data_IF_049796351819
#
_entry.id   IF_049796351819
#
_cell.length_a   1.000
_cell.length_b   1.000
_cell.length_c   1.000
_cell.angle_alpha   90.00
_cell.angle_beta   90.00
_cell.angle_gamma   90.00
#
_symmetry.space_group_name_H-M   'P 1'
#
loop_
_entity.id
_entity.type
_entity.pdbx_description
1 polymer ?
#
# COMPACT_ATOMS: atom_id res chain seq x y z
N UNK A 1 -51.37 3.99 -20.78
CA UNK A 1 -51.37 5.68 -20.36
C UNK A 1 -50.30 5.28 -18.90
N UNK A 2 -49.12 5.29 -19.28
CA UNK A 2 -48.27 6.15 -18.92
C UNK A 2 -47.91 6.67 -18.52
N UNK A 3 -47.36 7.43 -17.80
CA UNK A 3 -46.46 8.12 -16.56
C UNK A 3 -45.16 8.02 -15.86
N UNK A 4 -44.22 8.62 -17.11
CA UNK A 4 -43.49 9.18 -16.92
C UNK A 4 -42.97 9.88 -15.84
N UNK A 5 -42.47 9.23 -14.70
CA UNK A 5 -41.78 10.95 -13.79
C UNK A 5 -40.38 11.17 -14.12
N UNK A 6 -40.09 11.88 -14.27
CA UNK A 6 -38.72 12.75 -14.53
C UNK A 6 -38.43 13.56 -13.12
N UNK A 7 -37.54 13.45 -12.73
CA UNK A 7 -37.13 14.23 -11.21
C UNK A 7 -35.61 14.51 -11.84
N UNK A 8 -35.45 15.83 -12.44
CA UNK A 8 -34.75 16.64 -11.80
C UNK A 8 -34.64 17.91 -10.91
N UNK A 9 -33.61 18.08 -9.92
CA UNK A 9 -33.31 18.49 -9.19
C UNK A 9 -31.88 18.99 -8.80
N UNK A 10 -31.79 20.15 -8.67
CA UNK A 10 -30.05 21.07 -8.33
C UNK A 10 -30.34 20.94 -7.01
N UNK A 11 -29.16 20.26 -6.42
CA UNK A 11 -28.92 21.42 -5.15
C UNK A 11 -27.43 21.99 -5.03
N UNK A 12 -27.73 23.44 -4.88
CA UNK A 12 -26.73 24.62 -5.02
C UNK A 12 -26.00 24.48 -3.86
N UNK A 13 -24.52 24.29 -3.44
CA UNK A 13 -23.44 24.19 -2.20
C UNK A 13 -22.99 25.53 -2.45
N UNK A 14 -24.12 26.20 -0.73
CA UNK A 14 -23.83 27.25 -0.96
C UNK A 14 -22.59 27.86 -0.14
N UNK A 15 -21.71 28.96 -0.30
CA UNK A 15 -20.27 29.72 -0.49
C UNK A 15 -19.58 29.93 0.87
N UNK A 16 -20.16 29.43 2.12
CA UNK A 16 -19.49 29.40 3.20
C UNK A 16 -18.96 28.32 3.75
N UNK A 17 -18.72 27.71 2.77
CA UNK A 17 -17.62 26.73 3.15
C UNK A 17 -15.99 27.05 2.50
N UNK A 18 -15.86 27.64 1.36
CA UNK A 18 -14.79 28.40 0.79
C UNK A 18 -13.90 29.12 1.37
N UNK A 19 -14.78 30.67 2.52
CA UNK A 19 -14.15 31.06 2.76
C UNK A 19 -13.40 30.56 4.69
N UNK A 20 -13.57 29.37 5.34
CA UNK A 20 -13.34 28.49 5.92
C UNK A 20 -12.24 28.13 5.68
N UNK A 21 -11.92 27.94 4.23
CA UNK A 21 -10.51 27.29 3.46
C UNK A 21 -9.59 28.29 3.62
N UNK A 22 -9.87 29.32 2.80
CA UNK A 22 -8.57 30.50 2.72
C UNK A 22 -8.47 31.20 4.12
N UNK A 23 -9.02 31.03 5.34
CA UNK A 23 -8.80 31.49 6.44
C UNK A 23 -7.14 30.76 6.99
N UNK A 24 -7.69 29.64 6.31
CA UNK A 24 -6.80 28.46 7.31
C UNK A 24 -5.63 28.67 5.87
N UNK A 25 -5.47 28.52 5.00
CA UNK A 25 -4.29 28.86 4.27
C UNK A 25 -3.83 29.71 4.24
N UNK A 26 -4.27 31.18 4.81
CA UNK A 26 -3.39 32.18 5.18
C UNK A 26 -2.95 32.50 6.25
N UNK A 27 -3.46 31.41 7.85
CA UNK A 27 -2.77 31.32 9.23
C UNK A 27 -1.27 30.61 8.50
N UNK A 28 -1.58 29.41 8.03
CA UNK A 28 0.11 28.51 7.28
C UNK A 28 0.96 29.38 6.78
N UNK A 29 0.73 30.56 5.85
CA UNK A 29 1.32 31.22 5.04
C UNK A 29 2.03 32.23 5.91
N UNK A 30 1.02 32.94 7.08
CA UNK A 30 1.69 34.17 8.13
C UNK A 30 3.10 33.07 9.54
N UNK A 31 2.42 31.95 9.42
CA UNK A 31 3.52 30.96 10.27
C UNK A 31 5.05 30.33 9.63
N UNK A 32 4.68 30.58 8.57
CA UNK A 32 5.78 30.48 7.94
C UNK A 32 6.62 31.38 7.54
N UNK A 33 5.87 32.67 7.01
CA UNK A 33 6.45 33.80 7.07
C UNK A 33 7.43 34.22 8.59
N UNK A 34 6.40 33.57 9.57
CA UNK A 34 7.61 34.33 11.20
C UNK A 34 8.42 33.18 10.97
N UNK A 35 8.72 32.18 10.87
CA UNK A 35 9.82 31.16 11.18
C UNK A 35 11.04 31.90 10.00
N UNK A 36 10.44 32.03 9.00
CA UNK A 36 11.86 32.64 7.72
C UNK A 36 12.60 34.23 8.67
N UNK A 37 12.25 34.36 9.46
CA UNK A 37 12.44 35.37 9.87
C UNK A 37 13.39 35.57 11.19
N UNK A 38 13.14 34.42 11.81
CA UNK A 38 13.95 33.67 12.86
C UNK A 38 15.09 32.86 12.43
N UNK A 39 15.48 32.84 11.66
CA UNK A 39 16.50 31.65 11.54
C UNK A 39 16.87 32.54 9.93
N UNK A 40 18.06 33.54 10.18
CA UNK A 40 19.12 33.78 9.02
C UNK A 40 19.84 32.84 8.37
N UNK A 41 19.32 32.21 7.28
CA UNK A 41 19.70 31.85 6.62
C UNK A 41 19.19 31.44 4.47
N UNK A 42 19.78 32.10 4.17
CA UNK A 42 19.84 32.37 2.85
C UNK A 42 19.66 31.72 1.55
N UNK A 43 20.09 30.74 1.83
CA UNK A 43 20.29 28.99 1.32
C UNK A 43 19.38 28.00 1.08
N UNK A 44 18.15 27.99 2.23
CA UNK A 44 17.50 27.07 2.20
C UNK A 44 15.83 26.89 1.31
N UNK A 45 15.48 28.12 1.57
CA UNK A 45 14.35 28.53 0.54
C UNK A 45 13.87 28.46 -0.56
N UNK A 46 14.57 28.00 -1.44
CA UNK A 46 14.74 28.53 -2.78
C UNK A 46 14.26 26.89 -3.51
N UNK A 47 14.22 26.02 -2.75
CA UNK A 47 14.39 24.47 -3.17
C UNK A 47 12.92 24.07 -2.29
N UNK A 48 12.51 24.52 -1.09
CA UNK A 48 11.40 23.90 -0.79
C UNK A 48 9.91 24.75 -1.39
N UNK A 49 10.15 25.53 -1.99
CA UNK A 49 8.49 26.29 -2.76
C UNK A 49 8.43 25.87 -3.99
N UNK A 50 9.53 25.00 -4.86
CA UNK A 50 9.21 24.71 -6.03
C UNK A 50 8.47 23.13 -6.13
N UNK A 51 8.92 22.49 -4.68
CA UNK A 51 8.35 21.46 -4.83
C UNK A 51 6.68 21.02 -3.87
N UNK A 52 6.58 22.07 -3.19
CA UNK A 52 4.94 22.79 -2.64
C UNK A 52 3.99 22.87 -3.60
N UNK A 53 4.45 23.85 -4.72
CA UNK A 53 3.50 24.35 -5.95
C UNK A 53 3.56 23.71 -6.89
N UNK A 54 4.09 22.03 -6.54
CA UNK A 54 3.89 20.81 -7.85
C UNK A 54 2.46 19.83 -7.34
N UNK A 55 2.68 20.34 -6.05
CA UNK A 55 1.76 19.19 -5.64
C UNK A 55 0.48 20.05 -5.13
N UNK A 56 -0.12 21.04 -5.18
CA UNK A 56 -1.32 21.61 -5.18
C UNK A 56 -1.93 21.36 -6.57
N UNK A 57 -0.93 20.99 -7.85
CA UNK A 57 -1.59 21.08 -9.11
C UNK A 57 -2.54 20.26 -9.72
N UNK A 58 -2.02 19.58 -8.79
CA UNK A 58 -2.69 17.60 -8.67
C UNK A 58 -4.22 17.42 -8.32
N UNK A 59 -4.75 18.55 -7.40
CA UNK A 59 -5.78 18.49 -6.77
C UNK A 59 -6.57 19.37 -7.67
N UNK A 60 -7.00 19.05 -8.81
CA UNK A 60 -7.88 20.27 -9.32
C UNK A 60 -9.04 19.24 -10.19
N UNK A 61 -10.30 18.83 -9.34
CA UNK A 61 -11.44 18.49 -10.00
C UNK A 61 -11.30 18.35 -11.22
N UNK A 62 -11.54 17.05 -11.87
CA UNK A 62 -12.24 16.67 -13.10
C UNK A 62 -13.73 16.92 -13.40
N UNK A 63 -13.47 18.39 -13.55
CA UNK A 63 -14.88 18.79 -14.50
C UNK A 63 -14.19 20.41 -15.19
N UNK A 64 -13.38 20.55 -15.03
CA UNK A 64 -13.33 22.67 -15.33
C UNK A 64 -12.54 23.07 -16.71
N UNK A 65 -12.15 21.34 -17.23
CA UNK A 65 -10.55 21.51 -18.70
C UNK A 65 -11.17 21.46 -19.83
N UNK A 66 -12.58 21.51 -20.00
CA UNK A 66 -13.56 21.98 -21.46
C UNK A 66 -14.01 22.70 -21.79
N UNK A 67 -14.11 24.34 -21.17
CA UNK A 67 -14.61 25.25 -21.51
C UNK A 67 -13.83 26.72 -21.64
N UNK A 68 -12.45 26.43 -21.82
CA UNK A 68 -11.59 27.79 -21.97
C UNK A 68 -10.31 27.97 -23.32
N UNK A 69 -10.64 26.90 -23.76
CA UNK A 69 -9.24 26.72 -25.18
C UNK A 69 -10.05 27.93 -26.49
N UNK A 70 -11.00 28.56 -26.13
CA UNK A 70 -11.34 29.77 -27.47
C UNK A 70 -11.30 30.97 -27.01
N UNK A 71 -10.23 31.47 -26.75
CA UNK A 71 -10.01 32.91 -26.69
C UNK A 71 -9.09 33.35 -26.60
N UNK A 72 -8.18 34.32 -27.67
CA UNK A 72 -7.22 35.00 -27.27
C UNK A 72 -5.41 33.99 -27.35
N UNK A 73 -4.86 33.66 -28.63
CA UNK A 73 -3.92 35.05 -29.11
C UNK A 73 -2.53 34.86 -29.38
N UNK A 74 -2.27 35.31 -30.64
CA UNK A 74 -1.12 35.12 -31.21
C UNK A 74 0.40 34.75 -30.82
N UNK A 75 0.85 34.16 -31.09
CA UNK A 75 2.39 34.51 -30.71
C UNK A 75 3.22 36.14 -31.55
N UNK A 76 3.89 36.40 -31.36
CA UNK A 76 4.53 37.39 -31.78
C UNK A 76 5.97 36.93 -32.76
N UNK A 77 5.97 37.31 -34.02
CA UNK A 77 6.99 37.72 -34.95
C UNK A 77 8.05 38.53 -34.78
N UNK A 78 9.62 38.28 -34.94
CA UNK A 78 10.40 38.88 -35.71
C UNK A 78 11.27 38.57 -36.66
N UNK A 79 11.47 39.76 -36.99
CA UNK A 79 12.55 38.95 -38.52
C UNK A 79 13.61 40.55 -39.25
N UNK A 80 14.44 39.65 -39.10
CA UNK A 80 15.48 40.55 -40.27
C UNK A 80 16.66 39.76 -39.47
N UNK A 81 17.62 39.32 -40.70
CA UNK A 81 18.25 39.46 -42.10
C UNK A 81 19.52 40.68 -42.07
N UNK A 82 19.73 39.58 -42.83
CA UNK A 82 21.50 40.57 -43.57
C UNK A 82 22.89 39.56 -43.16
N UNK A 83 23.81 38.49 -43.99
CA UNK A 83 24.50 39.03 -45.40
C UNK A 83 25.71 38.78 -44.88
N UNK A 84 26.63 37.65 -45.90
CA UNK A 84 27.64 37.35 -46.54
C UNK A 84 29.18 37.54 -45.77
N UNK A 85 29.93 36.49 -46.23
CA UNK A 85 31.28 37.37 -46.45
C UNK A 85 32.51 36.19 -45.91
N UNK A 86 33.00 35.04 -46.92
CA UNK A 86 33.96 34.23 -47.12
C UNK A 86 34.91 34.43 -46.39
N UNK A 87 35.68 33.02 -46.32
CA UNK A 87 36.82 32.44 -46.54
C UNK A 87 37.47 31.21 -46.20
N UNK A 88 37.91 30.05 -46.83
CA UNK A 88 38.31 28.95 -46.64
C UNK A 88 40.08 28.76 -46.35
N UNK A 89 40.38 27.69 -46.41
CA UNK A 89 40.53 26.50 -46.04
C UNK A 89 41.59 25.58 -45.35
N UNK A 90 41.37 24.70 -44.55
CA UNK A 90 42.22 23.72 -44.90
C UNK A 90 41.90 22.23 -44.92
N UNK A 91 42.84 21.61 -45.85
CA UNK A 91 42.30 20.14 -46.21
C UNK A 91 42.63 18.72 -44.65
N UNK A 92 41.92 18.40 -44.89
CA UNK A 92 42.79 16.54 -44.57
C UNK A 92 41.92 16.02 -45.36
N UNK A 93 41.82 15.33 -46.10
CA UNK A 93 41.76 13.67 -46.89
C UNK A 93 42.26 12.97 -46.18
N UNK A 94 41.42 11.80 -45.66
CA UNK A 94 41.46 10.50 -45.20
C UNK A 94 40.28 9.66 -45.94
N UNK A 95 41.36 8.25 -46.45
CA UNK A 95 40.21 7.52 -47.55
C UNK A 95 39.67 6.58 -46.33
N UNK A 96 38.19 6.54 -47.79
CA UNK A 96 38.00 4.96 -48.11
C UNK A 96 37.78 3.75 -46.61
N UNK A 97 36.80 3.68 -45.69
CA UNK A 97 36.09 2.69 -45.44
C UNK A 97 34.64 2.44 -45.58
N UNK A 98 34.25 1.56 -46.49
CA UNK A 98 32.91 1.18 -46.52
C UNK A 98 32.10 1.03 -45.51
N UNK A 99 31.32 1.81 -44.65
CA UNK A 99 30.47 1.46 -43.38
C UNK A 99 29.25 0.46 -44.37
N UNK A 100 28.91 -0.79 -44.20
CA UNK A 100 27.62 -1.47 -44.16
C UNK A 100 26.75 -0.85 -43.53
N UNK A 101 25.38 -1.19 -43.74
CA UNK A 101 24.45 -0.29 -43.16
C UNK A 101 24.66 -1.31 -41.41
N UNK A 102 25.13 -0.25 -40.62
CA UNK A 102 24.98 -0.94 -39.10
C UNK A 102 23.47 -0.70 -38.86
N UNK A 103 22.91 -2.00 -38.07
CA UNK A 103 21.65 -1.97 -37.47
C UNK A 103 21.82 -1.83 -36.42
N UNK A 104 21.49 -0.49 -36.00
CA UNK A 104 21.57 0.01 -34.48
C UNK A 104 20.56 -1.00 -34.06
N UNK A 105 21.10 -1.98 -33.31
CA UNK A 105 20.20 -2.97 -32.28
C UNK A 105 20.09 -1.72 -31.21
N UNK A 106 18.74 -1.21 -30.95
CA UNK A 106 17.99 -0.84 -29.83
C UNK A 106 18.56 -1.63 -28.96
N UNK A 107 19.52 -0.95 -27.92
CA UNK A 107 19.36 -1.07 -26.25
C UNK A 107 18.82 -1.83 -26.22
N UNK A 108 18.45 -3.20 -25.99
CA UNK A 108 18.03 -4.15 -24.85
C UNK A 108 17.62 -3.54 -23.95
N UNK A 109 16.74 -3.10 -23.44
CA UNK A 109 16.10 -2.21 -22.12
C UNK A 109 16.98 -2.68 -21.12
N UNK A 110 17.67 -2.48 -19.91
CA UNK A 110 18.64 -2.67 -18.91
C UNK A 110 16.84 -3.87 -18.42
N UNK A 111 17.40 -5.14 -17.85
CA UNK A 111 16.95 -5.78 -17.50
C UNK A 111 16.32 -5.59 -15.85
N UNK A 112 15.14 -4.93 -15.41
CA UNK A 112 14.96 -4.43 -14.29
C UNK A 112 14.74 -5.59 -13.06
N UNK A 113 15.99 -5.88 -12.43
CA UNK A 113 16.51 -7.14 -11.67
C UNK A 113 15.95 -6.57 -10.11
N UNK A 114 15.38 -5.37 -10.02
CA UNK A 114 14.09 -4.81 -8.91
C UNK A 114 12.76 -5.38 -8.85
N UNK A 115 12.37 -5.21 -10.31
CA UNK A 115 10.93 -5.68 -10.31
C UNK A 115 10.31 -6.82 -9.41
N UNK A 116 9.42 -7.15 -8.82
CA UNK A 116 8.59 -8.62 -8.22
C UNK A 116 7.44 -8.40 -9.38
N UNK A 117 6.95 -9.36 -9.44
CA UNK A 117 5.36 -9.95 -10.25
C UNK A 117 4.61 -9.60 -9.17
N UNK A 118 4.71 -10.42 -7.77
CA UNK A 118 3.87 -10.67 -6.91
C UNK A 118 4.60 -9.61 -5.76
N UNK A 119 3.83 -9.08 -4.79
CA UNK A 119 4.50 -8.29 -3.17
C UNK A 119 3.61 -8.85 -2.64
N UNK A 120 3.68 -9.69 -1.71
CA UNK A 120 3.12 -9.87 0.07
C UNK A 120 3.37 -8.89 0.98
N UNK A 121 2.08 -8.34 1.28
CA UNK A 121 2.52 -7.66 2.75
C UNK A 121 2.17 -7.89 3.93
N UNK A 122 2.98 -8.75 4.77
CA UNK A 122 2.90 -9.16 6.26
C UNK A 122 3.09 -8.25 7.24
N UNK A 123 2.64 -7.85 8.43
CA UNK A 123 3.02 -7.53 9.44
C UNK A 123 4.22 -8.00 10.08
N UNK A 124 4.48 -9.50 9.90
CA UNK A 124 5.40 -10.32 10.77
C UNK A 124 5.81 -11.37 9.28
N UNK A 125 7.11 -11.53 9.75
CA UNK A 125 7.72 -12.78 8.58
C UNK A 125 7.35 -13.98 8.84
N UNK A 126 6.49 -14.16 9.95
CA UNK A 126 6.09 -15.46 10.26
C UNK A 126 4.64 -16.08 9.72
N UNK A 127 4.07 -15.03 9.35
CA UNK A 127 2.99 -15.31 8.78
C UNK A 127 2.73 -15.98 6.98
N UNK A 128 4.43 -15.31 6.40
CA UNK A 128 4.45 -15.95 5.45
C UNK A 128 5.82 -16.53 5.16
N UNK A 129 6.88 -17.28 6.11
CA UNK A 129 7.67 -17.88 6.58
C UNK A 129 7.34 -19.34 5.48
N UNK A 130 6.58 -20.10 5.93
CA UNK A 130 6.06 -21.22 4.94
C UNK A 130 6.11 -20.78 3.38
N UNK A 131 5.67 -19.61 2.79
CA UNK A 131 5.82 -19.30 1.93
C UNK A 131 7.13 -19.27 0.93
N UNK A 132 8.51 -18.58 1.88
CA UNK A 132 9.64 -18.88 1.24
C UNK A 132 10.19 -19.87 1.10
N UNK A 133 9.88 -21.35 1.53
CA UNK A 133 10.22 -22.83 1.43
C UNK A 133 9.64 -22.81 -0.26
N UNK A 134 9.04 -21.98 -1.01
CA UNK A 134 7.99 -22.38 -2.12
C UNK A 134 9.27 -21.51 -3.11
N UNK A 135 9.83 -21.15 -2.75
CA UNK A 135 10.58 -19.33 -3.85
C UNK A 135 12.14 -19.92 -3.40
N UNK A 136 12.68 -20.50 -4.97
CA UNK A 136 13.84 -20.39 -4.86
C UNK A 136 14.94 -18.90 -4.97
N UNK A 137 16.47 -19.05 -5.16
CA UNK A 137 17.07 -17.75 -4.38
C UNK A 137 16.87 -16.78 -3.56
N UNK A 138 16.53 -17.03 -2.64
CA UNK A 138 16.02 -15.89 -1.68
C UNK A 138 16.83 -15.27 -0.88
N UNK A 139 16.60 -14.24 -1.26
CA UNK A 139 17.86 -12.85 -0.60
C UNK A 139 16.66 -11.88 0.09
N UNK A 140 17.58 -11.24 1.03
CA UNK A 140 16.69 -10.24 2.24
C UNK A 140 17.99 -9.09 1.99
N UNK A 141 16.90 -8.14 2.05
CA UNK A 141 17.55 -6.75 2.50
C UNK A 141 16.65 -5.74 3.76
N UNK A 142 16.70 -5.09 3.63
CA UNK A 142 16.54 -4.36 5.20
C UNK A 142 15.82 -2.90 4.72
N UNK A 143 14.95 -2.57 4.54
CA UNK A 143 14.48 -1.01 4.33
C UNK A 143 14.52 -0.46 5.47
N UNK A 144 14.51 0.76 5.81
CA UNK A 144 14.41 1.42 7.19
C UNK A 144 13.43 1.07 8.29
N UNK A 145 12.61 1.08 8.23
CA UNK A 145 11.64 0.12 9.27
C UNK A 145 10.87 -1.32 9.00
N UNK A 146 11.14 -1.94 7.59
CA UNK A 146 10.76 -2.78 7.17
C UNK A 146 11.42 -3.93 6.36
N UNK A 147 11.48 -5.13 6.59
CA UNK A 147 12.34 -6.11 5.75
C UNK A 147 11.68 -7.07 4.65
N UNK A 148 12.39 -7.23 3.55
CA UNK A 148 12.36 -8.01 2.61
C UNK A 148 13.04 -8.74 1.81
N UNK A 149 12.51 -10.02 1.47
CA UNK A 149 13.16 -10.96 0.63
C UNK A 149 12.15 -11.67 -0.49
N UNK A 150 13.31 -11.58 -1.64
CA UNK A 150 12.96 -11.55 -2.81
C UNK A 150 13.48 -12.75 -3.09
N UNK A 151 12.79 -13.42 -3.96
CA UNK A 151 12.80 -14.49 -4.55
C UNK A 151 12.52 -15.00 -5.83
N UNK A 152 12.31 -16.13 -6.05
CA UNK A 152 11.78 -16.53 -7.53
C UNK A 152 10.70 -18.10 -7.18
N UNK A 153 10.19 -18.30 -7.74
CA UNK A 153 8.76 -19.35 -7.77
C UNK A 153 9.06 -19.54 -8.98
N UNK A 154 9.25 -20.48 -9.44
CA UNK A 154 9.82 -20.70 -11.25
C UNK A 154 10.04 -19.39 -11.68
N UNK A 155 9.76 -18.80 -13.02
CA UNK A 155 9.73 -17.96 -13.63
C UNK A 155 9.14 -16.70 -12.67
N UNK A 156 8.54 -16.49 -11.62
CA UNK A 156 7.59 -15.33 -10.71
C UNK A 156 8.62 -15.16 -9.72
N UNK A 157 8.97 -13.44 -9.97
CA UNK A 157 9.58 -12.93 -9.02
C UNK A 157 8.35 -12.67 -7.97
N UNK A 158 9.14 -13.05 -6.79
CA UNK A 158 8.01 -12.77 -5.70
C UNK A 158 9.01 -12.30 -4.72
N UNK A 159 8.27 -11.11 -3.52
CA UNK A 159 8.98 -10.31 -2.77
C UNK A 159 7.58 -11.02 -1.86
N UNK A 160 8.22 -10.98 -0.07
CA UNK A 160 7.56 -10.86 1.14
C UNK A 160 8.38 -9.91 1.76
N UNK A 161 7.47 -8.94 2.79
CA UNK A 161 7.56 -7.82 3.36
C UNK A 161 6.92 -8.09 4.57
N UNK A 162 8.42 -8.37 5.26
CA UNK A 162 7.66 -8.21 7.14
C UNK A 162 7.78 -6.61 7.51
N UNK A 163 6.14 -5.85 7.12
CA UNK A 163 6.24 -4.10 7.44
C UNK A 163 6.40 -3.49 9.18
N UNK A 164 6.21 -4.70 9.77
CA UNK A 164 5.54 -4.20 11.15
C UNK A 164 4.11 -4.09 11.32
N UNK A 165 4.05 -4.22 12.62
CA UNK A 165 2.75 -4.64 13.31
C UNK A 165 1.79 -2.52 12.96
N UNK A 166 0.58 -2.40 12.38
CA UNK A 166 0.07 -1.35 12.28
C UNK A 166 -0.23 -0.47 11.06
N UNK A 167 -1.04 0.08 11.05
CA UNK A 167 -1.55 0.96 9.92
C UNK A 167 -0.53 1.48 9.32
N UNK A 168 0.48 2.46 10.24
CA UNK A 168 1.44 3.31 9.63
C UNK A 168 2.61 2.54 8.96
N UNK A 169 2.79 1.58 9.75
CA UNK A 169 4.17 0.31 9.19
C UNK A 169 3.54 0.11 7.78
N UNK A 170 2.65 -0.69 7.90
CA UNK A 170 2.06 -1.76 6.45
C UNK A 170 1.80 -0.41 5.23
N UNK A 171 1.59 0.99 6.03
CA UNK A 171 1.53 2.06 4.41
C UNK A 171 3.17 2.59 4.72
N UNK A 172 4.11 2.49 5.14
CA UNK A 172 5.34 3.14 4.46
C UNK A 172 5.64 1.88 3.84
N UNK A 173 5.66 0.64 4.48
CA UNK A 173 6.35 -0.13 3.63
C UNK A 173 5.54 -1.07 2.49
N UNK A 174 4.44 -0.71 2.44
CA UNK A 174 4.29 -0.49 0.60
C UNK A 174 4.08 0.32 -0.43
N UNK A 175 3.94 1.71 0.34
CA UNK A 175 4.29 2.74 -0.90
C UNK A 175 5.99 2.39 -0.98
N UNK A 176 6.83 1.82 -0.12
CA UNK A 176 8.22 1.60 -0.55
C UNK A 176 8.43 0.79 -1.14
N UNK A 177 7.77 -0.19 -0.94
CA UNK A 177 7.90 -1.58 -2.12
C UNK A 177 7.25 -1.41 -3.53
N UNK A 178 6.04 -0.78 -3.42
CA UNK A 178 6.13 -0.26 -4.94
C UNK A 178 6.66 0.34 -5.70
N UNK A 179 7.28 1.34 -5.01
CA UNK A 179 8.29 2.58 -5.67
C UNK A 179 9.39 2.03 -6.24
N UNK A 180 10.00 0.94 -5.32
CA UNK A 180 10.91 0.31 -5.54
C UNK A 180 10.89 -1.38 -6.55
N UNK A 181 9.87 -1.88 -6.41
CA UNK A 181 9.36 -3.33 -6.55
C UNK A 181 8.22 -3.27 -8.03
N UNK A 182 7.77 -2.01 -8.18
CA UNK A 182 7.18 -1.60 -9.51
C UNK A 182 5.93 -3.08 -9.71
N UNK A 183 5.62 -3.59 -8.65
CA UNK A 183 4.75 -4.90 -8.83
C UNK A 183 3.25 -4.96 -9.57
N UNK A 184 2.60 -5.78 -10.07
CA UNK A 184 1.96 -6.21 -10.45
C UNK A 184 0.62 -6.60 -9.92
N UNK A 185 0.75 -7.35 -8.41
CA UNK A 185 -0.06 -7.58 -7.65
C UNK A 185 0.60 -7.10 -6.22
N UNK A 186 -0.39 -6.74 -5.69
CA UNK A 186 -0.06 -6.52 -3.82
C UNK A 186 -0.66 -7.92 -3.23
N UNK A 187 -0.41 -8.64 -2.42
CA UNK A 187 -1.13 -9.26 -1.18
C UNK A 187 -1.07 -9.00 -0.17
N UNK A 188 -2.14 -8.18 0.50
CA UNK A 188 -2.49 -7.58 1.82
C UNK A 188 -2.15 -9.42 2.54
N UNK A 189 -1.52 -9.72 3.09
CA UNK A 189 -1.38 -10.76 3.77
C UNK A 189 -1.00 -11.04 5.01
N UNK A 190 -1.56 -12.09 5.87
CA UNK A 190 -1.52 -12.27 7.74
C UNK A 190 -2.54 -12.73 8.37
N UNK A 191 -2.48 -12.57 9.61
CA UNK A 191 -3.55 -13.32 10.46
C UNK A 191 -4.32 -11.93 11.02
N UNK A 192 -5.55 -12.43 11.28
CA UNK A 192 -6.54 -11.41 11.88
C UNK A 192 -6.95 -12.41 13.27
N UNK A 193 -8.23 -12.18 13.87
CA UNK A 193 -9.43 -12.22 14.95
C UNK A 193 -10.17 -11.82 13.95
N UNK A 194 -11.66 -13.29 14.28
CA UNK A 194 -12.60 -13.64 13.54
C UNK A 194 -13.08 -13.01 14.38
N UNK A 195 -14.32 -12.30 13.49
CA UNK A 195 -15.93 -11.59 13.83
C UNK A 195 -16.86 -12.05 13.86
N UNK A 196 -17.15 -12.66 13.18
CA UNK A 196 -18.19 -13.72 13.33
C UNK A 196 -18.58 -15.04 13.65
N UNK A 197 -19.60 -15.65 14.49
CA UNK A 197 -19.77 -17.15 14.49
C UNK A 197 -19.23 -18.40 13.78
N UNK A 198 -19.46 -18.17 12.36
CA UNK A 198 -19.20 -18.77 11.13
C UNK A 198 -17.94 -18.91 10.73
N UNK A 199 -16.85 -17.87 11.50
CA UNK A 199 -15.63 -17.84 11.00
C UNK A 199 -14.51 -18.18 12.20
N UNK A 200 -13.94 -19.72 12.30
CA UNK A 200 -13.61 -20.20 13.21
C UNK A 200 -12.16 -20.10 13.18
N UNK A 201 -11.46 -20.42 14.40
CA UNK A 201 -9.96 -20.50 14.44
C UNK A 201 -9.18 -21.25 13.30
N UNK A 202 -8.18 -20.70 12.59
CA UNK A 202 -7.47 -21.56 11.79
C UNK A 202 -8.23 -21.09 9.75
N UNK A 203 -9.68 -20.98 9.87
CA UNK A 203 -10.24 -20.50 8.63
C UNK A 203 -9.58 -19.55 8.24
N UNK A 204 -9.63 -19.56 6.47
CA UNK A 204 -9.51 -18.25 5.76
C UNK A 204 -10.71 -17.44 5.54
N UNK A 205 -10.28 -16.06 5.52
CA UNK A 205 -11.11 -15.13 5.02
C UNK A 205 -10.26 -14.19 4.19
N UNK A 206 -10.86 -14.13 3.00
CA UNK A 206 -10.59 -13.27 1.45
C UNK A 206 -11.09 -12.23 1.67
N UNK A 207 -10.66 -11.47 1.63
CA UNK A 207 -11.52 -9.78 1.73
C UNK A 207 -11.82 -9.29 0.53
N UNK A 208 -12.99 -9.63 0.17
CA UNK A 208 -13.66 -8.99 -1.10
C UNK A 208 -14.20 -6.83 -0.71
N UNK A 209 -14.41 -6.66 0.61
CA UNK A 209 -14.18 -5.16 1.16
C UNK A 209 -13.44 -5.26 2.11
N UNK A 210 -12.73 -3.74 2.49
CA UNK A 210 -12.10 -3.45 3.33
C UNK A 210 -12.94 -2.03 3.84
N UNK A 211 -12.95 -2.37 5.10
CA UNK A 211 -13.47 -1.26 6.15
C UNK A 211 -12.62 -0.95 6.78
N UNK A 212 -12.94 0.49 8.09
CA UNK A 212 -12.53 0.83 9.17
C UNK A 212 -13.32 1.24 10.12
N UNK A 213 -13.25 1.76 11.31
CA UNK A 213 -14.14 2.29 12.02
C UNK A 213 -14.22 4.08 12.01
N UNK A 214 -13.62 4.26 10.91
CA UNK A 214 -13.77 5.64 10.34
C UNK A 214 -14.65 6.07 9.31
N UNK A 215 -15.17 5.06 8.82
CA UNK A 215 -16.28 5.21 7.40
C UNK A 215 -15.44 4.58 6.33
N UNK A 216 -14.09 4.62 5.92
CA UNK A 216 -13.26 4.49 5.17
C UNK A 216 -13.78 2.52 4.66
N UNK A 217 -14.16 2.79 2.93
CA UNK A 217 -14.20 1.84 2.26
C UNK A 217 -13.40 1.38 1.02
N UNK A 218 -12.57 0.12 1.15
CA UNK A 218 -12.18 0.07 -0.30
C UNK A 218 -12.80 -1.25 -0.87
N UNK A 219 -13.09 -1.73 -1.86
CA UNK A 219 -14.02 -3.05 -2.69
C UNK A 219 -12.51 -3.53 -3.30
N UNK A 220 -12.59 -4.58 -3.23
CA UNK A 220 -11.27 -5.29 -3.97
C UNK A 220 -12.59 -6.32 -5.57
N UNK A 221 -12.19 -5.58 -6.53
CA UNK A 221 -12.74 -6.09 -7.55
C UNK A 221 -12.32 -7.45 -7.93
N UNK A 222 -12.38 -8.47 -7.08
CA UNK A 222 -12.48 -10.15 -7.12
C UNK A 222 -13.73 -11.18 -7.39
N UNK A 223 -13.18 -12.04 -7.82
CA UNK A 223 -14.28 -12.99 -7.79
C UNK A 223 -14.24 -14.75 -7.30
N UNK A 224 -14.31 -14.80 -6.11
CA UNK A 224 -13.92 -16.18 -5.50
C UNK A 224 -15.31 -17.12 -5.07
N UNK A 225 -15.18 -18.24 -4.68
CA UNK A 225 -16.37 -18.56 -4.91
C UNK A 225 -16.20 -19.25 -3.13
N UNK A 226 -16.84 -19.21 -2.23
CA UNK A 226 -16.84 -19.15 -0.57
C UNK A 226 -16.55 -21.20 -0.63
N UNK A 227 -16.42 -21.24 0.27
CA UNK A 227 -16.46 -23.03 0.64
C UNK A 227 -16.08 -23.00 1.93
N UNK A 228 -16.89 -23.07 2.92
CA UNK A 228 -16.93 -23.15 4.28
C UNK A 228 -16.79 -24.44 5.00
N UNK A 229 -17.32 -25.64 3.93
CA UNK A 229 -16.54 -27.06 4.12
C UNK A 229 -15.46 -27.11 4.38
N UNK A 230 -14.25 -26.28 3.70
CA UNK A 230 -12.94 -26.45 3.68
C UNK A 230 -12.52 -25.29 4.62
N UNK A 231 -13.29 -24.41 5.12
CA UNK A 231 -13.06 -23.44 5.59
C UNK A 231 -12.30 -21.65 5.22
N UNK A 232 -12.66 -21.87 4.06
CA UNK A 232 -12.78 -20.29 3.23
C UNK A 232 -14.14 -19.47 3.21
N UNK A 233 -13.57 -18.46 3.48
CA UNK A 233 -14.49 -17.38 3.58
C UNK A 233 -14.31 -16.54 2.35
N UNK A 234 -15.69 -15.57 2.13
CA UNK A 234 -15.17 -14.26 1.20
C UNK A 234 -16.20 -13.54 1.90
N UNK A 235 -15.44 -12.22 1.99
CA UNK A 235 -16.14 -10.89 2.94
C UNK A 235 -15.03 -10.16 3.35
N UNK A 236 -16.12 -8.84 4.42
CA UNK A 236 -15.57 -7.57 4.81
C UNK A 236 -14.77 -8.21 5.63
N UNK A 237 -13.32 -7.40 5.39
CA UNK A 237 -12.15 -7.21 6.31
C UNK A 237 -12.66 -5.99 7.54
N UNK A 238 -12.48 -5.48 8.11
CA UNK A 238 -12.14 -4.53 9.36
C UNK A 238 -10.85 -4.22 9.66
N UNK A 239 -10.62 -3.15 9.52
CA UNK A 239 -9.11 -2.41 10.01
C UNK A 239 -9.07 -2.09 11.09
N UNK A 240 -9.08 -2.42 12.18
CA UNK A 240 -9.07 -1.55 13.74
C UNK A 240 -8.06 -0.64 13.98
N UNK A 241 -7.75 0.22 14.77
CA UNK A 241 -7.17 1.26 15.55
C UNK A 241 -6.12 0.00 16.37
N UNK A 242 -6.65 -0.89 17.45
CA UNK A 242 -5.99 -1.81 18.28
C UNK A 242 -6.53 -2.50 17.96
N UNK A 243 -5.55 -3.51 18.92
CA UNK A 243 -6.20 -5.14 18.65
C UNK A 243 -7.25 -5.15 19.39
N UNK A 244 -8.19 -6.03 19.00
CA UNK A 244 -9.73 -6.12 19.04
C UNK A 244 -9.17 -7.44 20.13
N UNK A 245 -9.66 -7.30 21.47
CA UNK A 245 -9.50 -8.88 22.56
C UNK A 245 -10.37 -9.22 23.29
N UNK A 246 -11.48 -8.61 23.68
CA UNK A 246 -12.64 -9.50 23.95
C UNK A 246 -13.64 -10.08 23.11
N UNK A 247 -14.37 -10.94 23.30
CA UNK A 247 -15.20 -11.71 22.60
C UNK A 247 -16.85 -10.54 22.91
N UNK A 248 -16.88 -10.31 23.36
CA UNK A 248 -18.09 -8.98 23.56
C UNK A 248 -17.61 -7.72 22.24
N UNK A 249 -16.74 -7.40 22.15
CA UNK A 249 -16.26 -6.74 21.35
C UNK A 249 -15.56 -7.31 19.94
N UNK A 250 -15.38 -8.32 19.57
CA UNK A 250 -15.54 -8.91 18.58
C UNK A 250 -17.05 -8.87 18.01
N UNK A 251 -17.99 -9.71 18.42
CA UNK A 251 -19.09 -9.81 18.02
C UNK A 251 -20.13 -8.42 17.62
N UNK A 252 -19.83 -6.92 18.68
CA UNK A 252 -20.08 -5.53 18.29
C UNK A 252 -19.67 -5.38 16.83
N UNK A 253 -18.13 -5.25 17.29
CA UNK A 253 -17.44 -5.04 15.49
C UNK A 253 -18.03 -5.86 14.12
N UNK A 254 -18.20 -7.13 14.79
CA UNK A 254 -18.69 -7.98 13.61
C UNK A 254 -20.35 -7.36 13.16
N UNK A 255 -20.76 -7.01 14.20
CA UNK A 255 -22.46 -6.28 13.64
C UNK A 255 -22.42 -5.24 13.35
N UNK A 256 -21.75 -3.90 13.65
CA UNK A 256 -21.68 -2.92 13.49
C UNK A 256 -21.28 -2.76 12.01
N UNK A 257 -20.08 -3.30 11.64
CA UNK A 257 -19.18 -3.43 10.56
C UNK A 257 -19.54 -4.05 9.61
N UNK A 258 -20.37 -5.33 9.91
CA UNK A 258 -20.89 -6.72 8.73
C UNK A 258 -19.36 -7.30 8.49
N UNK A 259 -18.48 -7.55 9.11
CA UNK A 259 -17.21 -8.23 8.85
C UNK A 259 -16.75 -9.16 9.56
N UNK A 260 -16.14 -9.74 8.63
CA UNK A 260 -16.01 -11.49 8.92
C UNK A 260 -14.65 -11.68 10.02
N UNK A 261 -13.79 -10.80 9.60
CA UNK A 261 -12.91 -10.77 10.67
C UNK A 261 -11.89 -9.35 10.46
N UNK A 262 -11.43 -9.04 11.34
CA UNK A 262 -10.53 -8.01 11.90
C UNK A 262 -8.99 -8.30 11.84
N UNK A 263 -8.17 -7.11 11.27
CA UNK A 263 -6.97 -7.16 11.23
C UNK A 263 -6.36 -5.23 11.71
N UNK A 264 -4.85 -4.93 11.58
CA UNK A 264 -4.42 -3.55 11.98
C UNK A 264 -4.25 -3.08 10.41
N UNK A 265 -4.08 -3.80 9.29
CA UNK A 265 -3.60 -3.22 7.95
C UNK A 265 -3.81 -3.49 6.58
N UNK A 266 -5.06 -3.90 6.40
CA UNK A 266 -5.52 -4.45 4.88
C UNK A 266 -5.39 -2.81 4.56
N UNK A 267 -6.47 -2.09 5.08
CA UNK A 267 -6.86 -0.75 5.02
C UNK A 267 -5.71 0.24 4.21
N UNK A 268 -4.65 -0.03 5.02
CA UNK A 268 -3.78 0.73 4.86
C UNK A 268 -2.72 0.32 3.33
N UNK A 269 -2.88 -0.92 3.35
CA UNK A 269 -2.12 -1.25 2.21
C UNK A 269 -3.14 -1.35 0.75
N UNK A 270 -4.24 -0.87 1.23
CA UNK A 270 -5.33 -0.55 -0.43
C UNK A 270 -5.39 0.35 -0.21
N UNK A 271 -5.09 1.45 0.41
CA UNK A 271 -5.10 2.67 0.46
C UNK A 271 -3.70 3.02 -0.23
N UNK A 272 -2.56 2.59 -0.35
CA UNK A 272 -1.66 2.98 -1.44
C UNK A 272 -1.62 2.19 -2.95
N UNK A 273 -2.03 1.10 -2.77
CA UNK A 273 -2.45 0.41 -4.00
C UNK A 273 -3.32 1.15 -4.76
N UNK A 274 -4.55 1.81 -4.11
CA UNK A 274 -5.53 2.65 -4.69
C UNK A 274 -4.52 3.93 -5.48
N UNK A 275 -3.65 4.58 -4.57
CA UNK A 275 -2.79 5.92 -5.05
C UNK A 275 -2.28 5.59 -6.08
N UNK A 276 -1.21 4.38 -6.26
CA UNK A 276 -0.52 3.64 -7.13
C UNK A 276 -0.81 3.22 -8.45
N UNK A 277 -2.15 2.47 -8.61
CA UNK A 277 -3.34 1.60 -9.37
C UNK A 277 -2.56 0.23 -9.42
N UNK A 278 -1.69 0.23 -8.32
CA UNK A 278 -1.88 -1.56 -8.33
C UNK A 278 -2.73 -2.74 -7.80
N UNK A 279 -2.90 -3.84 -8.26
CA UNK A 279 -4.09 -4.97 -8.21
C UNK A 279 -3.57 -5.18 -6.69
N UNK A 280 -4.34 -5.74 -5.85
CA UNK A 280 -4.42 -5.87 -4.48
C UNK A 280 -5.52 -7.20 -4.75
N UNK A 281 -5.10 -8.20 -4.01
CA UNK A 281 -5.57 -8.56 -3.14
C UNK A 281 -5.39 -9.01 -1.28
N UNK A 282 -6.44 -9.49 -0.28
CA UNK A 282 -6.67 -9.48 1.18
C UNK A 282 -6.79 -10.53 1.13
N UNK A 283 -6.00 -11.15 1.91
CA UNK A 283 -5.91 -12.88 2.31
C UNK A 283 -5.41 -12.79 3.95
N UNK A 284 -6.66 -13.20 5.06
CA UNK A 284 -6.12 -13.59 6.05
C UNK A 284 -6.66 -14.99 6.67
N UNK A 285 -5.59 -15.77 8.11
CA UNK A 285 -5.78 -16.45 7.90
C UNK A 285 -6.15 -15.99 10.13
N UNK A 286 -7.26 -16.81 10.36
CA UNK A 286 -8.14 -16.69 11.64
C UNK A 286 -7.24 -17.34 12.61
N UNK A 287 -6.46 -15.98 13.41
CA UNK A 287 -5.26 -16.94 14.63
C UNK A 287 -6.34 -16.98 16.10
N UNK A 288 -7.67 -16.42 16.02
CA UNK A 288 -8.61 -16.53 17.41
C UNK A 288 -9.73 -16.07 16.82
N UNK A 289 -10.84 -16.95 16.92
CA UNK A 289 -11.92 -16.56 16.50
C UNK A 289 -13.22 -15.89 17.82
N UNK A 290 -14.38 -15.67 16.95
CA UNK A 290 -15.46 -14.24 17.73
C UNK A 290 -15.24 -14.50 19.13
N UNK A 291 -15.18 -15.90 20.15
CA UNK A 291 -15.76 -16.37 21.42
C UNK A 291 -14.22 -16.35 21.77
N UNK A 292 -13.09 -16.17 21.56
CA UNK A 292 -11.39 -16.09 21.91
C UNK A 292 -11.70 -15.06 22.40
N UNK A 293 -10.93 -14.73 23.70
CA UNK A 293 -10.55 -13.30 24.13
C UNK A 293 -9.16 -13.77 24.41
N UNK A 294 -8.28 -12.58 23.98
CA UNK A 294 -7.19 -12.39 23.86
C UNK A 294 -5.95 -12.00 25.50
N UNK A 295 -4.89 -12.70 25.78
CA UNK A 295 -5.01 -12.29 27.05
C UNK A 295 -3.96 -10.96 26.66
N UNK A 296 -3.81 -10.12 27.91
CA UNK A 296 -3.65 -8.50 27.80
C UNK A 296 -1.82 -8.89 27.33
N UNK A 297 -1.29 -9.39 27.88
CA UNK A 297 0.08 -10.01 27.41
C UNK A 297 0.61 -10.12 25.89
N UNK A 298 -0.60 -10.46 25.16
CA UNK A 298 -0.65 -10.56 23.28
C UNK A 298 -0.69 -8.99 23.20
N UNK A 299 -1.88 -8.33 23.70
CA UNK A 299 -2.30 -6.79 23.02
C UNK A 299 -0.83 -6.11 23.48
N UNK A 300 -0.17 -6.32 24.72
CA UNK A 300 0.83 -5.45 25.11
C UNK A 300 2.26 -5.94 24.02
N UNK A 301 2.37 -7.19 23.20
CA UNK A 301 3.05 -7.40 22.06
C UNK A 301 2.76 -6.83 21.05
N UNK A 302 2.02 -7.18 20.99
CA UNK A 302 1.16 -6.15 19.59
C UNK A 302 1.80 -4.35 19.38
N UNK A 303 1.50 -3.74 20.48
CA UNK A 303 1.86 -2.75 21.19
C UNK A 303 3.77 -2.73 21.18
N UNK A 304 4.22 -3.48 21.34
CA UNK A 304 5.53 -3.36 21.57
C UNK A 304 6.53 -2.36 19.84
N UNK A 305 6.83 -1.86 20.61
CA UNK A 305 8.10 -0.35 19.32
C UNK A 305 9.45 -0.60 20.57
N UNK A 306 10.21 -1.06 19.69
CA UNK A 306 11.61 -1.03 19.84
C UNK A 306 12.40 -1.92 21.12
N UNK A 307 13.38 -1.67 21.23
CA UNK A 307 14.28 -2.67 21.88
C UNK A 307 14.14 -2.76 23.84
N UNK A 308 13.49 -1.65 24.14
CA UNK A 308 13.87 -1.16 25.48
C UNK A 308 11.91 -1.53 26.30
N UNK A 309 11.19 -1.45 25.12
CA UNK A 309 9.72 -1.84 25.47
C UNK A 309 9.83 -3.77 25.54
N UNK A 310 10.60 -4.63 24.47
CA UNK A 310 10.71 -5.76 24.60
C UNK A 310 11.29 -6.21 25.94
N UNK A 311 12.53 -5.59 26.54
CA UNK A 311 13.31 -5.57 27.74
C UNK A 311 11.95 -5.80 28.63
N UNK A 312 11.17 -4.74 29.35
CA UNK A 312 10.12 -4.76 29.76
C UNK A 312 9.19 -5.92 29.93
N UNK A 313 8.55 -6.09 29.04
CA UNK A 313 8.11 -7.19 28.48
C UNK A 313 8.40 -8.68 28.87
N UNK A 314 9.70 -9.34 28.47
CA UNK A 314 10.58 -10.08 28.62
C UNK A 314 10.27 -10.72 30.22
N UNK A 315 10.85 -9.38 31.36
CA UNK A 315 10.80 -9.28 32.46
C UNK A 315 9.65 -9.72 32.84
N UNK A 316 8.79 -9.07 32.44
CA UNK A 316 7.26 -9.87 33.11
C UNK A 316 6.79 -10.63 32.57
N UNK A 317 6.80 -11.64 31.49
CA UNK A 317 6.57 -12.81 30.88
C UNK A 317 7.48 -13.84 32.00
N UNK A 318 8.46 -13.84 32.26
CA UNK A 318 9.46 -14.52 33.09
C UNK A 318 8.90 -14.70 34.76
N UNK A 319 7.69 -13.94 34.75
CA UNK A 319 7.18 -13.74 36.23
C UNK A 319 5.65 -14.33 36.13
N UNK A 320 5.53 -14.76 34.55
CA UNK A 320 4.14 -15.09 35.04
C UNK A 320 4.10 -16.69 33.96
N UNK A 321 3.96 -17.75 34.34
CA UNK A 321 4.09 -19.07 33.75
C UNK A 321 3.25 -19.42 32.82
N UNK A 322 1.87 -18.39 33.67
CA UNK A 322 0.44 -18.90 33.13
C UNK A 322 0.93 -18.07 31.46
N UNK A 323 1.28 -16.87 31.78
CA UNK A 323 1.33 -16.07 30.19
C UNK A 323 2.21 -16.43 29.38
N UNK A 324 3.48 -17.41 29.40
CA UNK A 324 4.25 -17.74 28.97
C UNK A 324 3.31 -19.06 28.14
N UNK A 325 2.79 -19.97 28.73
CA UNK A 325 1.60 -21.26 27.97
C UNK A 325 0.32 -20.64 27.08
N UNK A 326 -0.06 -18.94 27.80
CA UNK A 326 -1.45 -18.64 26.84
C UNK A 326 -0.35 -18.24 25.59
N UNK A 327 0.83 -17.53 25.71
CA UNK A 327 1.61 -17.29 24.41
C UNK A 327 2.23 -18.16 23.52
N UNK A 328 2.69 -19.90 23.84
CA UNK A 328 2.88 -20.76 23.05
C UNK A 328 1.76 -21.26 22.25
N UNK A 329 0.79 -21.37 23.10
CA UNK A 329 -0.24 -21.71 22.14
C UNK A 329 -1.28 -20.68 21.37
N UNK A 330 -0.72 -19.23 21.20
CA UNK A 330 -1.21 -18.64 20.37
C UNK A 330 -0.20 -18.74 19.20
N UNK A 331 0.96 -19.10 19.54
CA UNK A 331 2.26 -19.36 19.03
C UNK A 331 2.08 -20.55 17.73
N UNK A 332 1.76 -21.58 18.33
CA UNK A 332 1.00 -22.83 17.53
C UNK A 332 0.46 -22.67 16.77
N UNK A 333 -1.09 -22.12 17.35
CA UNK A 333 -2.16 -21.96 16.31
C UNK A 333 -1.69 -20.66 14.83
N UNK A 334 -0.85 -19.31 15.27
CA UNK A 334 -0.23 -19.31 14.63
C UNK A 334 0.43 -19.68 13.45
N UNK A 335 0.99 -20.58 14.11
CA UNK A 335 2.07 -21.24 12.93
C UNK A 335 1.38 -22.31 11.99
N UNK A 336 0.41 -22.90 12.35
CA UNK A 336 -0.76 -23.63 11.80
C UNK A 336 -1.36 -22.42 10.77
N UNK A 337 -2.13 -21.32 11.27
CA UNK A 337 -2.17 -19.83 10.23
C UNK A 337 -1.52 -20.26 9.24
N UNK A 338 -0.45 -19.60 9.92
CA UNK A 338 0.23 -19.51 8.66
C UNK A 338 0.81 -20.66 7.47
N UNK A 339 0.89 -22.20 8.00
CA UNK A 339 0.74 -23.55 6.95
C UNK A 339 -0.21 -23.26 6.34
N UNK A 340 -1.58 -23.65 6.67
CA UNK A 340 -2.59 -23.11 5.97
C UNK A 340 -2.53 -21.96 5.28
N UNK A 341 -2.27 -20.68 5.38
CA UNK A 341 -2.51 -19.69 5.23
C UNK A 341 -1.60 -19.65 3.29
N UNK A 342 -0.39 -20.11 3.36
CA UNK A 342 0.38 -20.80 2.84
C UNK A 342 0.25 -21.84 1.70
N UNK A 343 -0.80 -22.50 2.30
CA UNK A 343 -1.51 -23.81 1.28
C UNK A 343 -2.19 -23.16 0.83
N UNK A 344 -3.00 -22.39 0.98
CA UNK A 344 -4.07 -21.62 -0.18
C UNK A 344 -3.82 -20.69 -0.83
N UNK A 345 -2.31 -19.79 -0.45
CA UNK A 345 -2.17 -18.93 -1.59
C UNK A 345 -0.99 -19.70 -2.57
N UNK A 346 -0.79 -20.64 -2.53
CA UNK A 346 0.63 -21.23 -3.45
C UNK A 346 -0.47 -21.27 -5.03
N UNK A 347 -1.59 -22.12 -4.76
CA UNK A 347 -2.59 -22.31 -5.97
C UNK A 347 -2.47 -21.25 -6.74
N UNK A 348 -3.17 -19.93 -5.62
CA UNK A 348 -3.56 -18.57 -6.63
C UNK A 348 -2.12 -17.91 -6.98
N UNK A 349 -0.72 -18.06 -6.53
CA UNK A 349 0.09 -17.14 -7.02
C UNK A 349 0.14 -18.14 -8.35
N UNK A 350 0.38 -19.55 -8.78
CA UNK A 350 0.59 -20.39 -9.80
C UNK A 350 -0.22 -19.88 -10.60
N UNK A 351 -1.78 -19.67 -10.58
CA UNK A 351 -2.54 -19.14 -11.69
C UNK A 351 -2.60 -17.81 -12.16
N UNK A 352 -2.05 -16.82 -10.93
CA UNK A 352 -2.07 -15.31 -11.61
C UNK A 352 -0.80 -15.80 -13.18
N UNK A 353 0.00 -16.69 -13.06
CA UNK A 353 1.06 -16.80 -13.88
C UNK A 353 0.86 -18.19 -15.11
N UNK A 354 -0.05 -18.64 -14.60
CA UNK A 354 -0.35 -20.23 -15.54
C UNK A 354 0.86 -20.97 -15.33
N UNK A 355 1.19 -21.15 -13.99
CA UNK A 355 2.78 -21.96 -13.81
C UNK A 355 2.65 -23.56 -13.67
#
# INVERSE_FOLDING_TARGET
MNHEVSVSDESVCSGSRLEGLERTCERVLRNSRRASRAHGCSRLVRNATSVFLDQASRYSCVRCVRGQAERHGQPPVVGGAGRAGLSGPSMNQNTGRSAGPHTEQEPSAAVDRSHAHVVLVAALKREFAPLLKHSDRVRSYRGDHFQVWGGFWKDVRVAFVAAGVGFAAARRATEAVIEHHSPEWVISYGFSGGLQPQVRTGDIVVGNELVDEHGQRFRIPMSMAEDPQRGIHVGRLLTADHVVQTAEEKRRLGETYGALAVDLESLAVAQVCAAHQTRLMAFRAVTDDVETTLPEEVVRLAEVDGPKQWAALAAQLWRNPRAVGSLWRLKEVSEQAAVRLARFTVPIIERLYDL
#
